data_IF_524295899448
#
_entry.id   IF_524295899448
#
_cell.length_a   1.000
_cell.length_b   1.000
_cell.length_c   1.000
_cell.angle_alpha   90.00
_cell.angle_beta   90.00
_cell.angle_gamma   90.00
#
_symmetry.space_group_name_H-M   'P 1'
#
loop_
_entity.id
_entity.type
_entity.pdbx_description
1 polymer ?
#
# COMPACT_ATOMS: atom_id res chain seq x y z
N UNK A 1 -11.26 21.22 -4.94
CA UNK A 1 -10.82 22.53 -5.76
C UNK A 1 -9.24 22.75 -5.87
N UNK A 2 -8.76 22.29 -7.46
CA UNK A 2 -7.72 22.37 -7.67
C UNK A 2 -7.27 23.58 -7.98
N UNK A 3 -5.65 23.95 -7.15
CA UNK A 3 -5.31 25.09 -7.77
C UNK A 3 -4.44 25.27 -8.89
N UNK A 4 -4.69 26.01 -9.80
CA UNK A 4 -3.99 26.28 -11.29
C UNK A 4 -2.76 26.49 -11.28
N UNK A 5 -1.65 26.79 -10.17
CA UNK A 5 -0.50 27.27 -10.48
C UNK A 5 -0.11 25.81 -9.97
N UNK A 6 -0.55 24.38 -9.60
CA UNK A 6 0.10 23.34 -9.49
C UNK A 6 1.53 23.02 -10.73
N UNK A 7 2.88 22.60 -10.37
CA UNK A 7 3.77 21.93 -11.98
C UNK A 7 3.31 20.60 -11.74
N UNK A 8 2.98 20.80 -14.19
CA UNK A 8 2.50 20.13 -14.65
C UNK A 8 3.03 18.23 -13.94
N UNK A 9 4.47 18.22 -13.99
CA UNK A 9 4.55 17.03 -13.50
C UNK A 9 4.23 16.77 -12.00
N UNK A 10 4.06 17.52 -11.14
CA UNK A 10 3.30 17.49 -9.78
C UNK A 10 1.94 16.49 -9.72
N UNK A 11 1.29 17.15 -10.80
CA UNK A 11 0.18 16.59 -11.60
C UNK A 11 -0.24 15.47 -12.33
N UNK A 12 0.87 14.91 -13.22
CA UNK A 12 1.21 13.95 -13.43
C UNK A 12 1.77 12.85 -12.64
N UNK A 13 2.02 13.08 -11.49
CA UNK A 13 2.60 12.09 -10.61
C UNK A 13 0.97 12.00 -9.27
N UNK A 14 0.38 13.26 -9.04
CA UNK A 14 -0.69 12.96 -8.41
C UNK A 14 -1.37 12.18 -8.93
N UNK A 15 -1.83 12.33 -10.38
CA UNK A 15 -2.65 11.68 -11.42
C UNK A 15 -2.46 9.89 -11.39
N UNK A 16 -1.26 9.84 -11.67
CA UNK A 16 -0.24 8.28 -11.31
C UNK A 16 -0.62 7.82 -10.44
N UNK A 17 -0.23 8.40 -9.49
CA UNK A 17 -0.42 8.03 -7.65
C UNK A 17 -1.74 7.56 -7.12
N UNK A 18 -2.34 8.27 -7.60
CA UNK A 18 -4.17 8.60 -7.47
C UNK A 18 -4.72 7.08 -8.78
N UNK A 19 -4.26 6.92 -9.84
CA UNK A 19 -4.54 5.68 -10.08
C UNK A 19 -4.27 4.65 -9.51
N UNK A 20 -2.82 4.35 -9.34
CA UNK A 20 -2.55 3.32 -8.24
C UNK A 20 -2.72 3.45 -6.16
N UNK A 21 -3.70 4.56 -6.49
CA UNK A 21 -3.89 4.64 -5.14
C UNK A 21 -5.39 3.73 -5.07
N UNK A 22 -6.19 3.47 -6.15
CA UNK A 22 -7.07 2.82 -6.46
C UNK A 22 -6.79 1.23 -6.89
N UNK A 23 -6.73 0.15 -5.94
CA UNK A 23 -6.51 -1.26 -6.41
C UNK A 23 -6.91 -1.83 -7.19
N UNK A 24 -8.58 -1.70 -7.34
CA UNK A 24 -9.69 -1.91 -8.35
C UNK A 24 -9.34 -2.04 -9.77
N UNK A 25 -9.15 -0.84 -10.26
CA UNK A 25 -8.88 -0.37 -11.87
C UNK A 25 -7.57 -1.06 -11.72
N UNK A 26 -6.33 -0.96 -11.27
CA UNK A 26 -4.91 -1.54 -11.13
C UNK A 26 -4.91 -3.05 -11.44
N UNK A 27 -5.26 -3.70 -10.59
CA UNK A 27 -5.64 -5.43 -10.47
C UNK A 27 -6.35 -5.43 -12.16
N UNK A 28 -7.28 -5.27 -12.44
CA UNK A 28 -8.25 -5.11 -13.51
C UNK A 28 -6.87 -4.76 -14.67
N UNK A 29 -6.56 -3.91 -15.09
CA UNK A 29 -5.47 -3.54 -15.83
C UNK A 29 -4.34 -4.12 -16.10
N UNK A 30 -3.64 -4.57 -15.21
CA UNK A 30 -2.78 -5.92 -14.87
C UNK A 30 -3.72 -7.55 -15.23
N UNK A 31 -5.17 -7.61 -15.02
CA UNK A 31 -5.39 -8.83 -15.98
C UNK A 31 -5.74 -8.43 -16.93
N UNK A 32 -6.11 -7.16 -17.57
CA UNK A 32 -6.43 -6.94 -19.37
C UNK A 32 -5.05 -7.28 -19.76
N UNK A 33 -4.03 -6.72 -19.39
CA UNK A 33 -2.83 -7.23 -20.01
C UNK A 33 -1.85 -8.70 -19.50
N UNK A 34 -2.45 -9.20 -18.83
CA UNK A 34 -1.99 -10.42 -18.87
C UNK A 34 -2.13 -11.75 -19.29
N UNK A 35 -1.56 -12.47 -19.96
CA UNK A 35 -1.33 -13.68 -20.82
C UNK A 35 -1.84 -14.60 -19.58
N UNK A 36 -2.91 -15.81 -20.03
CA UNK A 36 -3.35 -16.50 -19.28
C UNK A 36 -1.88 -17.57 -18.88
N UNK A 37 -2.07 -17.94 -17.24
CA UNK A 37 -1.17 -18.31 -16.23
C UNK A 37 -0.08 -17.91 -15.78
N UNK A 38 -0.54 -16.29 -16.18
CA UNK A 38 0.45 -15.57 -15.67
C UNK A 38 0.20 -15.13 -14.18
N UNK A 39 1.70 -15.12 -13.62
CA UNK A 39 1.95 -14.66 -12.21
C UNK A 39 1.74 -13.22 -11.84
N UNK A 40 0.83 -12.67 -10.73
CA UNK A 40 1.05 -11.44 -10.47
C UNK A 40 1.67 -11.75 -8.98
N UNK A 41 2.49 -10.71 -8.18
CA UNK A 41 3.25 -10.45 -7.20
C UNK A 41 3.23 -8.92 -7.06
N UNK A 42 2.45 -9.02 -5.64
CA UNK A 42 3.24 -7.45 -4.94
C UNK A 42 3.06 -7.37 -3.76
N UNK A 43 3.74 -6.57 -3.08
CA UNK A 43 3.63 -6.19 -1.94
C UNK A 43 2.57 -4.80 -1.08
N UNK A 44 2.30 -4.15 -0.17
CA UNK A 44 1.72 -2.79 0.23
C UNK A 44 1.80 -2.87 1.80
N UNK A 45 1.51 -1.91 2.02
CA UNK A 45 1.05 -1.28 3.36
C UNK A 45 0.26 -2.63 4.12
N UNK A 46 0.30 -2.79 5.06
CA UNK A 46 -0.60 -3.42 6.21
C UNK A 46 -1.72 -3.02 6.21
N UNK A 47 -3.33 -3.18 6.33
CA UNK A 47 -4.39 -2.22 6.73
C UNK A 47 -4.14 -1.92 8.16
N UNK A 48 -3.76 -2.58 9.00
CA UNK A 48 -3.56 -2.55 10.37
C UNK A 48 -3.06 -1.86 10.79
N UNK A 49 -1.74 -1.68 9.70
CA UNK A 49 -0.45 -0.64 10.18
C UNK A 49 -0.90 0.73 10.41
N UNK A 50 -1.60 1.09 9.63
CA UNK A 50 -2.08 2.12 8.89
C UNK A 50 -3.15 2.81 9.93
N UNK A 51 -4.13 1.52 10.43
CA UNK A 51 -5.13 1.81 11.51
C UNK A 51 -4.72 1.48 13.22
N UNK A 52 -3.83 1.12 13.54
CA UNK A 52 -3.15 1.45 14.82
C UNK A 52 -2.39 2.61 15.02
N UNK A 53 -2.02 3.12 14.21
CA UNK A 53 -1.32 4.20 14.19
C UNK A 53 -2.32 5.61 14.55
N UNK A 54 -2.17 6.33 15.41
CA UNK A 54 -2.92 7.82 15.59
C UNK A 54 -2.55 8.45 14.44
N UNK A 55 -1.20 8.87 14.16
CA UNK A 55 -0.86 9.98 13.29
C UNK A 55 -1.32 9.36 11.94
N UNK A 56 -2.13 8.17 11.36
CA UNK A 56 -2.73 7.88 10.03
C UNK A 56 -4.08 7.40 9.94
N UNK A 57 -4.49 7.27 11.30
CA UNK A 57 -5.32 6.60 11.42
C UNK A 57 -6.58 7.73 10.90
N UNK A 58 -6.58 8.71 11.65
CA UNK A 58 -7.96 9.24 11.55
C UNK A 58 -8.95 9.32 11.66
N UNK A 59 -10.34 9.85 11.98
CA UNK A 59 -11.34 9.82 12.43
C UNK A 59 -12.83 8.42 12.28
N UNK A 60 -12.02 7.73 10.87
CA UNK A 60 -12.92 7.26 10.47
C UNK A 60 -12.67 5.72 11.38
N UNK A 61 -13.70 4.48 10.54
CA UNK A 61 -13.58 3.30 11.13
C UNK A 61 -12.59 2.49 10.25
N UNK A 62 -12.22 1.22 10.74
CA UNK A 62 -11.02 0.37 9.70
C UNK A 62 -11.88 -0.15 8.35
N UNK A 63 -13.19 -0.18 8.51
CA UNK A 63 -13.64 -0.22 7.36
C UNK A 63 -13.96 1.06 6.03
N UNK A 64 -13.67 2.10 6.39
CA UNK A 64 -13.67 3.00 5.38
C UNK A 64 -12.30 3.40 4.87
N UNK A 65 -12.38 3.34 3.34
CA UNK A 65 -10.84 3.87 2.71
C UNK A 65 -10.53 5.38 2.85
N UNK A 66 -9.44 5.45 3.43
CA UNK A 66 -9.35 6.89 3.75
C UNK A 66 -8.06 7.48 3.04
N UNK A 67 -7.88 8.76 3.12
CA UNK A 67 -6.45 9.48 2.65
C UNK A 67 -5.79 9.92 3.63
N UNK A 68 -4.72 9.62 3.46
CA UNK A 68 -3.41 9.78 4.70
C UNK A 68 -1.95 10.65 3.79
N UNK A 69 -1.65 11.27 4.62
CA UNK A 69 0.14 11.86 4.27
C UNK A 69 1.02 11.87 5.36
N UNK A 70 2.27 11.65 4.97
CA UNK A 70 3.19 12.31 5.86
C UNK A 70 4.32 12.50 5.16
N UNK A 71 5.65 12.81 5.71
CA UNK A 71 6.39 13.55 5.23
C UNK A 71 7.96 12.08 5.63
N UNK A 72 8.21 11.86 4.37
CA UNK A 72 8.92 10.63 4.67
C UNK A 72 10.46 11.23 4.83
N UNK A 73 11.45 10.21 6.01
CA UNK A 73 11.94 10.30 6.14
C UNK A 73 13.39 9.60 5.43
N UNK A 74 14.93 9.12 5.27
CA UNK A 74 15.80 8.85 4.76
C UNK A 74 15.70 9.22 2.92
N UNK A 75 15.14 9.62 2.61
CA UNK A 75 15.51 10.45 1.23
C UNK A 75 16.26 11.73 0.88
N UNK A 76 16.94 12.35 1.96
CA UNK A 76 17.87 13.41 2.43
C UNK A 76 16.61 14.78 2.36
N UNK A 77 17.41 15.68 2.35
CA UNK A 77 16.45 16.74 2.36
C UNK A 77 16.39 17.56 1.29
N UNK A 78 15.35 18.17 0.84
CA UNK A 78 13.81 18.05 1.50
C UNK A 78 13.06 16.89 1.80
N UNK A 79 12.74 16.88 2.95
CA UNK A 79 11.61 15.14 3.07
C UNK A 79 10.54 15.28 1.91
N UNK A 80 10.24 14.17 1.12
CA UNK A 80 8.79 14.37 0.32
C UNK A 80 7.42 13.89 1.40
N UNK A 81 6.44 14.96 0.61
CA UNK A 81 5.46 14.61 1.24
C UNK A 81 5.06 13.17 0.15
N UNK A 82 4.77 12.34 1.02
CA UNK A 82 3.80 11.17 0.07
C UNK A 82 1.99 10.79 0.94
N UNK A 83 1.22 10.75 -0.34
CA UNK A 83 0.13 10.43 0.01
C UNK A 83 -0.26 8.75 -0.12
N UNK A 84 -1.21 8.11 0.96
CA UNK A 84 -1.42 6.47 1.18
C UNK A 84 -2.65 6.66 1.03
N UNK A 85 -3.25 6.02 1.03
CA UNK A 85 -4.52 5.18 1.06
C UNK A 85 -4.89 4.07 1.53
N UNK A 86 -5.38 4.28 2.76
CA UNK A 86 -5.71 3.32 3.56
C UNK A 86 -6.92 2.36 2.76
N UNK A 87 -7.65 1.34 3.17
CA UNK A 87 -8.59 0.37 2.99
C UNK A 87 -8.82 -0.90 4.19
N UNK A 88 -9.53 -1.52 4.14
CA UNK A 88 -9.83 -2.84 4.62
C UNK A 88 -9.17 -4.13 4.09
N UNK A 89 -8.95 -4.70 4.83
CA UNK A 89 -7.94 -6.36 3.97
C UNK A 89 -9.00 -6.89 3.07
N UNK A 90 -10.66 -6.70 3.39
CA UNK A 90 -11.33 -7.29 2.56
C UNK A 90 -11.41 -6.67 1.27
N UNK A 91 -11.22 -5.22 0.68
CA UNK A 91 -11.10 -4.26 -0.01
C UNK A 91 -10.05 -4.92 -1.32
N UNK A 92 -8.82 -5.36 -0.77
CA UNK A 92 -7.80 -5.55 -1.38
C UNK A 92 -7.89 -7.18 -1.79
N UNK A 93 -8.46 -8.20 -1.05
CA UNK A 93 -8.59 -9.65 -1.45
C UNK A 93 -9.67 -9.32 -2.46
N UNK A 94 -10.89 -8.69 -2.39
CA UNK A 94 -12.13 -8.68 -3.45
C UNK A 94 -11.50 -7.86 -4.31
N UNK A 95 -10.92 -6.63 -4.39
CA UNK A 95 -11.01 -5.96 -5.58
C UNK A 95 -10.02 -7.22 -6.66
N UNK A 96 -8.78 -7.93 -5.92
CA UNK A 96 -7.63 -8.92 -6.59
C UNK A 96 -8.78 -10.26 -7.42
N UNK A 97 -9.99 -10.95 -6.44
CA UNK A 97 -10.81 -12.08 -6.61
C UNK A 97 -11.73 -11.11 -8.31
N UNK A 98 -12.04 -10.17 -8.21
CA UNK A 98 -13.45 -9.36 -8.93
C UNK A 98 -12.39 -8.98 -9.98
N UNK A 99 -10.84 -8.75 -10.25
CA UNK A 99 -10.41 -8.49 -11.37
C UNK A 99 -9.49 -9.87 -12.17
N UNK A 100 -10.18 -10.64 -11.58
CA UNK A 100 -9.94 -12.79 -11.88
C UNK A 100 -8.88 -12.69 -11.99
N UNK A 101 -8.08 -12.61 -10.64
CA UNK A 101 -7.07 -13.18 -10.14
C UNK A 101 -7.57 -14.10 -9.54
N UNK A 102 -6.43 -15.43 -9.01
CA UNK A 102 -7.04 -16.02 -8.22
C UNK A 102 -5.67 -16.30 -7.37
N UNK A 103 -5.84 -15.87 -5.94
CA UNK A 103 -4.80 -15.94 -4.78
C UNK A 103 -4.31 -17.38 -4.76
N UNK A 104 -2.84 -17.22 -4.35
CA UNK A 104 -2.35 -18.01 -4.53
C UNK A 104 -1.36 -18.42 -2.88
N UNK A 105 -0.84 -17.24 -2.43
CA UNK A 105 -0.19 -17.08 -1.48
C UNK A 105 -0.64 -15.55 -0.35
N UNK A 106 -1.03 -15.77 0.45
CA UNK A 106 -0.75 -14.66 1.09
C UNK A 106 0.03 -14.55 2.60
N UNK A 107 1.28 -13.54 2.33
CA UNK A 107 2.06 -13.56 3.89
C UNK A 107 2.14 -11.87 4.44
N UNK A 108 2.07 -11.96 5.80
CA UNK A 108 2.63 -11.08 6.76
C UNK A 108 3.95 -11.58 7.04
N UNK A 109 4.84 -10.33 6.60
CA UNK A 109 6.10 -10.90 6.87
C UNK A 109 6.54 -10.39 8.45
N UNK A 110 7.37 -11.21 8.70
CA UNK A 110 7.87 -10.92 10.05
C UNK A 110 9.54 -10.59 9.96
N UNK A 111 10.36 -9.28 10.97
CA UNK A 111 11.42 -9.10 10.73
C UNK A 111 12.22 -10.06 10.58
N UNK A 112 13.30 -9.94 10.09
CA UNK A 112 14.71 -10.95 10.32
C UNK A 112 14.98 -11.01 11.01
N UNK A 113 16.05 -11.85 12.07
CA UNK A 113 16.59 -11.42 13.30
C UNK A 113 17.85 -10.69 13.06
N UNK A 114 18.74 -10.48 11.75
CA UNK A 114 19.42 -9.55 11.47
C UNK A 114 19.17 -8.19 11.89
N UNK A 115 18.17 -7.96 11.56
CA UNK A 115 17.57 -6.32 11.47
C UNK A 115 17.69 -6.01 12.63
N UNK A 116 17.86 -6.64 14.13
CA UNK A 116 18.51 -5.92 15.39
C UNK A 116 19.68 -5.53 15.26
N UNK A 117 20.65 -5.62 14.52
CA UNK A 117 22.07 -5.32 14.76
C UNK A 117 22.03 -3.79 13.69
N UNK A 118 20.90 -3.37 12.96
CA UNK A 118 20.13 -2.17 12.36
C UNK A 118 19.68 -1.73 13.15
N UNK A 119 18.59 -2.30 13.83
CA UNK A 119 17.46 -1.32 14.61
C UNK A 119 16.86 -2.24 15.39
N UNK A 120 17.10 -2.42 16.71
CA UNK A 120 16.40 -2.96 17.85
C UNK A 120 14.69 -2.50 17.82
N UNK A 121 15.01 -1.62 17.97
CA UNK A 121 13.48 -0.51 18.10
C UNK A 121 12.73 -0.73 16.74
N UNK A 122 12.77 -1.03 15.84
CA UNK A 122 12.14 -1.40 14.62
C UNK A 122 12.06 -2.51 14.51
N UNK A 123 12.92 -3.50 14.96
CA UNK A 123 12.62 -5.21 15.15
C UNK A 123 11.25 -5.09 16.10
N UNK A 124 11.61 -4.66 17.71
CA UNK A 124 10.61 -4.98 18.05
C UNK A 124 8.95 -4.79 17.71
N UNK A 125 8.99 -3.60 17.27
CA UNK A 125 7.70 -2.90 17.02
C UNK A 125 7.38 -3.92 15.78
N UNK A 126 8.04 -4.37 14.43
CA UNK A 126 7.76 -5.20 13.53
C UNK A 126 7.24 -6.13 13.64
N UNK A 127 8.13 -6.71 14.88
CA UNK A 127 7.68 -8.46 15.55
C UNK A 127 6.25 -8.03 16.06
N UNK A 128 5.70 -7.38 16.86
CA UNK A 128 4.53 -7.12 17.80
C UNK A 128 3.35 -7.24 16.72
N UNK A 129 3.28 -6.07 15.25
CA UNK A 129 2.15 -6.19 14.36
C UNK A 129 2.66 -5.90 12.87
N UNK A 130 1.70 -6.37 11.91
CA UNK A 130 1.72 -6.34 10.74
C UNK A 130 2.09 -5.23 10.16
N UNK A 131 3.59 -5.04 9.08
CA UNK A 131 3.56 -3.46 8.64
C UNK A 131 2.94 -3.51 7.07
N UNK A 132 3.20 -5.23 6.70
CA UNK A 132 3.16 -5.26 5.18
C UNK A 132 2.44 -6.22 5.17
N UNK A 133 1.57 -6.26 3.67
CA UNK A 133 1.34 -7.91 3.38
C UNK A 133 1.90 -8.15 1.92
N UNK A 134 2.13 -9.65 1.28
CA UNK A 134 2.92 -9.89 0.20
C UNK A 134 1.88 -10.86 -0.35
N UNK A 135 1.02 -10.35 -1.39
CA UNK A 135 0.79 -11.48 -2.15
C UNK A 135 1.09 -11.76 -3.46
N UNK A 136 0.83 -12.84 -4.02
CA UNK A 136 0.84 -14.12 -5.16
C UNK A 136 -0.25 -14.18 -5.36
N UNK A 137 -0.50 -14.30 -6.68
CA UNK A 137 -1.74 -14.35 -7.42
C UNK A 137 -1.72 -14.96 -8.91
N UNK A 138 -2.75 -16.10 -9.19
CA UNK A 138 -2.18 -16.16 -11.00
C UNK A 138 -4.09 -16.40 -11.51
N UNK A 139 -3.95 -15.64 -13.06
CA UNK A 139 -4.81 -15.89 -13.84
C UNK A 139 -5.30 -16.76 -14.85
#
# INVERSE_FOLDING_TARGET
MTDPNEPSARRAYASFAQRYADIAPTLREFRRVARPGATLVFSMAHPMRDWMDERTRGDGTYFDTSRFGFHWSGFGETKPYVEAWRRPLADILNALADAGWRLERFVEPTPLPTMKAVSERLHAELSLAPAFLCIRARC
#
